data_IF_031349212412
#
_entry.id   IF_031349212412
#
_cell.length_a   1.000
_cell.length_b   1.000
_cell.length_c   1.000
_cell.angle_alpha   90.00
_cell.angle_beta   90.00
_cell.angle_gamma   90.00
#
_symmetry.space_group_name_H-M   'P 1'
#
loop_
_entity.id
_entity.type
_entity.pdbx_description
1 polymer ?
#
# COMPACT_ATOMS: atom_id res chain seq x y z
N UNK A 1 2.92 -7.20 -23.13
CA UNK A 1 2.30 -8.11 -22.35
C UNK A 1 1.88 -9.00 -22.06
N UNK A 2 1.95 -9.88 -22.60
CA UNK A 2 1.95 -11.37 -22.30
C UNK A 2 3.17 -11.84 -21.63
N UNK A 3 4.75 -11.22 -21.44
CA UNK A 3 5.72 -11.98 -20.71
C UNK A 3 5.17 -11.25 -19.50
N UNK A 4 4.74 -10.21 -19.25
CA UNK A 4 4.82 -9.79 -18.04
C UNK A 4 3.58 -10.25 -17.35
N UNK A 5 2.63 -10.54 -17.83
CA UNK A 5 0.87 -11.84 -17.59
C UNK A 5 1.96 -13.29 -17.45
N UNK A 6 2.89 -13.47 -18.05
CA UNK A 6 3.40 -14.57 -17.18
C UNK A 6 4.25 -14.84 -16.27
N UNK A 7 5.37 -13.55 -16.08
CA UNK A 7 5.90 -13.25 -14.66
C UNK A 7 4.67 -13.13 -13.80
N UNK A 8 3.64 -12.84 -13.65
CA UNK A 8 2.97 -12.33 -12.96
C UNK A 8 2.01 -13.70 -12.03
N UNK A 9 1.59 -14.04 -13.41
CA UNK A 9 0.50 -15.26 -12.99
C UNK A 9 1.18 -16.52 -12.66
N UNK A 10 3.00 -16.60 -12.70
CA UNK A 10 3.60 -17.34 -12.19
C UNK A 10 3.91 -17.11 -10.60
N UNK A 11 3.99 -15.82 -9.97
CA UNK A 11 3.54 -16.34 -8.68
C UNK A 11 2.13 -15.80 -7.85
N UNK A 12 1.04 -15.01 -8.79
CA UNK A 12 0.14 -14.78 -8.55
C UNK A 12 -0.63 -15.86 -8.45
N UNK A 13 -0.35 -16.77 -9.12
CA UNK A 13 -1.75 -18.20 -10.02
C UNK A 13 -0.92 -19.50 -9.95
N UNK A 14 0.49 -19.69 -9.57
CA UNK A 14 1.12 -20.96 -9.25
C UNK A 14 0.34 -21.82 -8.76
N UNK A 15 0.51 -22.95 -8.79
CA UNK A 15 -0.15 -24.26 -8.43
C UNK A 15 0.65 -24.56 -6.88
N UNK A 16 1.64 -24.41 -6.76
CA UNK A 16 2.42 -24.02 -5.52
C UNK A 16 1.52 -23.73 -4.70
N UNK A 17 0.58 -22.26 -5.23
CA UNK A 17 0.38 -21.14 -4.77
C UNK A 17 -1.43 -21.76 -4.13
N UNK A 18 -2.45 -22.66 -4.76
CA UNK A 18 -3.57 -22.87 -4.83
C UNK A 18 -3.91 -22.76 -3.60
N UNK A 19 -3.79 -23.93 -2.64
CA UNK A 19 -4.43 -24.11 -1.32
C UNK A 19 -4.38 -22.53 -0.42
N UNK A 20 -3.39 -22.01 -0.61
CA UNK A 20 -3.24 -20.44 0.17
C UNK A 20 -4.52 -19.30 -0.90
N UNK A 21 -4.41 -19.69 -1.93
CA UNK A 21 -5.61 -19.04 -2.82
C UNK A 21 -7.19 -19.24 -2.45
N UNK A 22 -7.19 -20.75 -2.63
CA UNK A 22 -8.52 -21.27 -2.13
C UNK A 22 -9.02 -20.85 -0.92
N UNK A 23 -8.10 -20.63 0.06
CA UNK A 23 -8.34 -20.53 1.65
C UNK A 23 -8.36 -18.85 1.66
N UNK A 24 -8.41 -18.05 1.15
CA UNK A 24 -8.44 -16.90 0.77
C UNK A 24 -9.88 -16.60 0.36
N UNK A 25 -10.15 -17.11 -1.01
CA UNK A 25 -11.65 -17.39 -1.42
C UNK A 25 -12.38 -17.78 -0.40
N UNK A 26 -12.12 -18.64 0.14
CA UNK A 26 -13.39 -18.81 0.99
C UNK A 26 -13.69 -18.21 2.35
N UNK A 27 -13.01 -17.52 2.32
CA UNK A 27 -13.31 -16.41 3.67
C UNK A 27 -14.02 -14.98 2.76
N UNK A 28 -13.59 -15.10 1.56
CA UNK A 28 -13.95 -13.99 0.97
C UNK A 28 -15.81 -13.67 0.29
N UNK A 29 -16.42 -13.13 0.38
CA UNK A 29 -17.41 -12.44 0.21
C UNK A 29 -17.86 -13.02 -0.94
N UNK A 30 -18.79 -14.01 -1.78
CA UNK A 30 -18.95 -14.41 -2.79
C UNK A 30 -18.74 -13.92 -3.93
N UNK A 31 -19.30 -12.83 -4.23
CA UNK A 31 -19.56 -11.46 -5.05
C UNK A 31 -17.97 -11.18 -5.36
N UNK A 32 -16.98 -10.67 -4.35
CA UNK A 32 -15.78 -10.55 -4.63
C UNK A 32 -15.07 -11.31 -5.02
N UNK A 33 -15.43 -12.75 -5.20
CA UNK A 33 -14.15 -13.67 -5.79
C UNK A 33 -13.72 -13.49 -6.82
N UNK A 34 -14.72 -13.09 -8.38
CA UNK A 34 -14.58 -13.02 -9.37
C UNK A 34 -13.88 -12.01 -9.92
N UNK A 35 -14.11 -10.85 -9.00
CA UNK A 35 -13.23 -9.32 -9.48
C UNK A 35 -11.82 -9.85 -8.82
N UNK A 36 -11.64 -10.40 -7.53
CA UNK A 36 -10.45 -10.87 -7.55
C UNK A 36 -9.02 -11.38 -8.58
N UNK A 37 -10.02 -12.88 -8.68
CA UNK A 37 -9.45 -13.76 -9.68
C UNK A 37 -9.10 -13.19 -10.77
N UNK A 38 -10.07 -12.27 -11.51
CA UNK A 38 -9.97 -11.22 -12.73
C UNK A 38 -8.54 -10.85 -12.50
N UNK A 39 -8.76 -9.41 -11.25
CA UNK A 39 -7.36 -9.01 -11.06
C UNK A 39 -5.76 -9.80 -11.17
N UNK A 40 -6.00 -10.87 -10.59
CA UNK A 40 -4.94 -11.60 -10.08
C UNK A 40 -4.79 -12.44 -11.72
N UNK A 41 -5.71 -12.62 -12.70
CA UNK A 41 -5.42 -12.84 -14.47
C UNK A 41 -5.06 -11.70 -15.25
N UNK A 42 -5.10 -10.63 -14.87
CA UNK A 42 -4.77 -9.31 -15.78
C UNK A 42 -3.87 -8.41 -14.96
N UNK A 43 -4.02 -8.53 -14.14
CA UNK A 43 -3.30 -7.65 -12.83
C UNK A 43 -4.10 -5.93 -13.21
N UNK A 44 -5.11 -5.54 -13.57
CA UNK A 44 -5.83 -4.43 -13.98
C UNK A 44 -6.44 -4.33 -13.41
N UNK A 45 -6.40 -2.79 -11.94
CA UNK A 45 -7.62 -2.54 -11.24
C UNK A 45 -8.40 -1.50 -12.16
N UNK A 46 -9.87 -2.14 -12.25
CA UNK A 46 -10.91 -1.52 -12.86
C UNK A 46 -12.15 -2.08 -12.15
N UNK A 47 -13.53 -1.00 -12.70
CA UNK A 47 -14.84 -1.39 -12.37
C UNK A 47 -15.46 -2.76 -13.03
N UNK A 48 -15.35 -3.65 -12.47
CA UNK A 48 -15.28 -5.36 -13.29
C UNK A 48 -16.12 -5.27 -14.56
N UNK A 49 -17.08 -4.43 -14.93
CA UNK A 49 -18.16 -4.11 -16.28
C UNK A 49 -16.68 -3.35 -16.86
N UNK A 50 -16.01 -2.66 -17.09
CA UNK A 50 -14.97 -2.17 -17.50
C UNK A 50 -14.33 -2.87 -18.26
N UNK A 51 -14.46 -2.24 -19.91
CA UNK A 51 -12.93 -2.77 -20.71
C UNK A 51 -11.56 -2.43 -20.23
N UNK A 52 -10.92 -3.57 -20.64
CA UNK A 52 -9.21 -3.73 -20.25
C UNK A 52 -8.70 -3.83 -21.55
N UNK A 53 -9.09 -3.58 -22.67
CA UNK A 53 -8.10 -3.87 -23.64
C UNK A 53 -7.18 -2.48 -24.32
N UNK A 54 -7.87 -1.07 -23.53
CA UNK A 54 -6.36 -0.46 -23.30
C UNK A 54 -5.48 -0.73 -22.81
N UNK A 55 -5.39 -1.08 -21.78
CA UNK A 55 -3.92 -1.88 -20.73
C UNK A 55 -3.15 -2.50 -21.25
N UNK A 56 -2.71 -2.06 -22.65
CA UNK A 56 -1.72 -3.01 -23.01
C UNK A 56 -0.38 -3.00 -22.75
N UNK A 57 0.57 -1.86 -22.34
CA UNK A 57 0.84 -1.32 -21.83
C UNK A 57 1.63 -1.97 -20.18
N UNK A 58 2.66 -2.57 -20.01
CA UNK A 58 2.55 -3.05 -18.77
C UNK A 58 3.37 -1.86 -17.76
N UNK A 59 3.18 -1.95 -16.53
CA UNK A 59 3.74 -0.95 -15.56
C UNK A 59 5.04 -1.01 -15.72
N UNK A 60 5.73 0.08 -16.16
CA UNK A 60 7.26 0.14 -15.99
C UNK A 60 7.90 0.52 -14.32
N UNK A 61 7.16 0.60 -13.42
CA UNK A 61 7.08 0.76 -12.47
C UNK A 61 7.02 -0.63 -11.56
N UNK A 62 6.59 -1.26 -11.87
CA UNK A 62 6.35 -2.79 -11.60
C UNK A 62 7.27 -3.70 -12.31
N UNK A 63 7.07 -4.03 -13.34
CA UNK A 63 8.36 -4.48 -14.81
C UNK A 63 9.50 -4.07 -14.76
N UNK A 64 10.35 -3.75 -14.37
CA UNK A 64 11.78 -2.72 -14.25
C UNK A 64 12.68 -4.40 -14.68
N UNK A 65 13.60 -4.05 -14.98
CA UNK A 65 14.89 -5.10 -15.18
C UNK A 65 15.52 -5.58 -13.77
N UNK A 66 15.83 -7.11 -13.13
CA UNK A 66 15.49 -7.93 -13.89
C UNK A 66 13.85 -8.00 -13.86
N UNK A 67 13.23 -8.30 -14.79
CA UNK A 67 11.89 -8.58 -14.72
C UNK A 67 11.40 -10.02 -13.83
N UNK A 68 10.79 -8.86 -13.16
CA UNK A 68 9.99 -9.64 -11.29
C UNK A 68 9.09 -9.26 -10.74
N UNK A 69 8.06 -9.44 -10.03
CA UNK A 69 7.01 -9.30 -10.07
C UNK A 69 7.14 -9.13 -8.58
N UNK A 70 7.48 -7.22 -8.10
CA UNK A 70 7.82 -7.27 -7.10
C UNK A 70 6.66 -7.42 -5.88
N UNK A 71 5.53 -7.42 -5.88
CA UNK A 71 4.18 -7.75 -5.06
C UNK A 71 4.19 -9.41 -4.74
N UNK A 72 4.02 -9.72 -3.35
CA UNK A 72 4.17 -10.88 -2.92
C UNK A 72 3.03 -11.92 -3.81
N UNK A 73 2.75 -12.95 -4.27
CA UNK A 73 1.31 -13.53 -4.55
C UNK A 73 0.17 -13.51 -4.38
N UNK A 74 0.21 -13.42 -3.06
CA UNK A 74 -1.02 -13.45 -2.00
C UNK A 74 -1.53 -11.83 -1.68
N UNK A 75 -0.83 -10.94 -2.16
CA UNK A 75 -1.17 -9.87 -1.75
C UNK A 75 -2.26 -9.15 -2.82
N UNK A 76 -3.62 -8.52 -1.64
CA UNK A 76 -4.86 -7.92 -2.52
C UNK A 76 -4.63 -6.05 -2.42
N UNK A 77 -4.74 -5.43 -3.80
CA UNK A 77 -4.61 -4.02 -3.43
C UNK A 77 -5.71 -2.87 -2.46
N UNK A 78 -6.58 -4.03 -1.86
CA UNK A 78 -7.77 -3.62 -1.00
C UNK A 78 -7.17 -4.00 0.42
N UNK A 79 -5.88 -4.64 0.56
CA UNK A 79 -4.92 -4.60 1.87
C UNK A 79 -4.66 -3.63 2.25
N UNK A 80 -4.40 -2.66 1.54
CA UNK A 80 -3.78 -1.15 2.04
C UNK A 80 -5.14 -0.70 2.32
N UNK A 81 -6.09 -0.39 2.54
CA UNK A 81 -7.22 0.43 3.54
C UNK A 81 -8.07 -0.10 3.52
N UNK A 82 -8.89 0.59 4.46
CA UNK A 82 -10.42 0.66 5.57
C UNK A 82 -11.45 -0.27 5.01
N UNK A 83 -11.40 -1.24 5.11
CA UNK A 83 -12.46 -2.51 4.33
C UNK A 83 -13.82 -1.12 4.75
N UNK A 84 -14.53 -0.60 5.50
CA UNK A 84 -15.09 -0.11 5.83
C UNK A 84 -15.29 1.49 4.84
N UNK A 85 -14.19 2.37 4.70
CA UNK A 85 -14.11 3.06 3.29
C UNK A 85 -14.36 2.69 2.00
N UNK A 86 -13.85 1.57 1.79
CA UNK A 86 -14.35 1.15 0.61
C UNK A 86 -15.69 0.46 0.26
N UNK A 87 -16.40 -0.19 1.29
CA UNK A 87 -17.75 -0.39 1.68
C UNK A 87 -18.54 1.19 1.41
N UNK A 88 -18.25 2.56 1.80
CA UNK A 88 -18.95 3.67 1.68
C UNK A 88 -18.44 3.96 0.64
N UNK A 89 -17.12 3.62 -0.04
CA UNK A 89 -17.51 4.44 -1.43
C UNK A 89 -18.46 4.25 -2.45
N UNK A 90 -19.16 5.27 -2.92
CA UNK A 90 -20.24 5.39 -4.09
C UNK A 90 -19.56 4.57 -5.40
N UNK A 91 -20.00 3.81 -5.99
CA UNK A 91 -19.78 3.22 -7.17
C UNK A 91 -21.13 3.23 -7.94
N UNK A 92 -22.22 4.14 -8.19
CA UNK A 92 -22.88 3.80 -9.08
C UNK A 92 -23.75 2.12 -8.14
N UNK A 93 -24.97 1.83 -9.66
CA UNK A 93 -25.28 0.68 -9.51
C UNK A 93 -24.45 -0.61 -9.41
N UNK A 94 -23.30 -0.45 -9.15
CA UNK A 94 -22.87 -1.59 -9.10
C UNK A 94 -22.25 -1.97 -7.28
N UNK A 95 -23.26 -1.94 -6.64
CA UNK A 95 -22.97 -1.35 -5.24
C UNK A 95 -21.97 -2.67 -4.97
N UNK A 96 -22.19 -3.98 -5.43
CA UNK A 96 -21.11 -5.14 -4.88
C UNK A 96 -19.59 -5.33 -5.51
N UNK A 97 -19.33 -4.48 -6.48
CA UNK A 97 -17.97 -4.19 -7.15
C UNK A 97 -17.57 -3.59 -6.00
N UNK A 98 -16.64 -4.49 -5.20
CA UNK A 98 -15.58 -3.78 -4.29
C UNK A 98 -14.24 -3.13 -5.24
N UNK A 99 -13.80 -4.15 -6.84
CA UNK A 99 -12.75 -3.52 -6.94
C UNK A 99 -12.79 -2.41 -7.96
N UNK A 100 -14.16 -2.02 -8.21
CA UNK A 100 -14.48 -0.94 -8.93
C UNK A 100 -15.02 -0.05 -7.87
N UNK A 101 -15.05 -0.03 -6.58
CA UNK A 101 -15.11 0.38 -5.21
C UNK A 101 -13.99 1.25 -5.00
N UNK A 102 -12.91 0.10 -4.78
CA UNK A 102 -11.79 0.38 -4.71
C UNK A 102 -11.14 1.34 -5.89
N UNK A 103 -11.32 1.24 -7.13
CA UNK A 103 -11.03 2.29 -8.03
C UNK A 103 -11.50 3.68 -8.17
N UNK A 104 -12.68 3.91 -7.33
CA UNK A 104 -13.32 4.90 -7.55
C UNK A 104 -12.42 5.79 -6.25
N UNK A 105 -12.24 4.86 -4.60
CA UNK A 105 -12.16 5.23 -3.84
C UNK A 105 -10.23 5.71 -4.11
N UNK A 106 -9.73 4.99 -4.64
CA UNK A 106 -7.99 5.59 -5.18
C UNK A 106 -8.25 6.76 -6.02
N UNK A 107 -8.98 7.21 -6.65
CA UNK A 107 -9.13 8.16 -7.68
C UNK A 107 -9.16 9.28 -7.16
N UNK A 108 -10.17 9.44 -5.74
CA UNK A 108 -10.69 10.34 -5.01
C UNK A 108 -9.14 10.73 -4.24
N UNK A 109 -8.51 9.60 -3.69
CA UNK A 109 -7.60 9.94 -2.70
C UNK A 109 -6.41 10.91 -3.04
N UNK A 110 -6.42 9.79 -4.91
CA UNK A 110 -5.21 10.32 -5.42
C UNK A 110 -5.34 11.80 -6.20
N UNK A 111 -6.45 12.42 -6.56
CA UNK A 111 -6.86 13.55 -6.86
C UNK A 111 -7.44 14.79 -5.79
N UNK A 112 -7.16 14.21 -4.55
CA UNK A 112 -7.24 15.46 -2.86
C UNK A 112 -5.91 15.07 -3.19
N UNK A 113 -4.65 14.23 -3.13
CA UNK A 113 -3.44 14.25 -2.46
C UNK A 113 -2.83 15.44 -3.86
N UNK A 114 -3.28 15.56 -5.33
CA UNK A 114 -2.84 16.07 -6.11
C UNK A 114 -3.20 17.89 -5.90
N UNK A 115 -4.62 17.66 -5.24
CA UNK A 115 -4.83 19.07 -4.95
C UNK A 115 -4.05 19.60 -4.09
N UNK A 116 -3.74 19.04 -2.74
CA UNK A 116 -3.03 19.58 -1.51
C UNK A 116 -1.25 19.69 -1.80
N UNK A 117 -0.36 18.38 -2.74
CA UNK A 117 0.85 18.83 -3.18
C UNK A 117 0.43 19.98 -4.12
N UNK A 118 -0.07 20.18 -4.99
CA UNK A 118 -0.31 21.65 -5.54
C UNK A 118 0.01 22.88 -5.06
N UNK A 119 -0.28 22.83 -3.79
CA UNK A 119 -0.37 24.38 -2.86
C UNK A 119 0.10 24.11 -1.83
N UNK A 120 1.35 22.70 -1.62
CA UNK A 120 1.97 22.74 -0.15
C UNK A 120 3.50 22.74 -0.20
N UNK A 121 4.41 23.74 0.19
CA UNK A 121 5.74 23.68 0.29
C UNK A 121 5.94 22.30 1.02
N UNK A 122 6.66 21.68 0.12
CA UNK A 122 7.35 20.34 0.58
C UNK A 122 8.47 19.75 0.42
N UNK A 123 9.57 19.73 1.42
CA UNK A 123 11.02 19.36 1.22
C UNK A 123 11.17 17.51 1.30
N UNK A 124 11.77 17.24 0.56
CA UNK A 124 11.91 15.72 1.09
C UNK A 124 13.37 15.97 1.51
N UNK A 125 14.25 15.10 2.50
CA UNK A 125 15.23 14.72 3.02
C UNK A 125 15.39 13.17 3.15
N UNK A 126 16.44 12.68 2.33
CA UNK A 126 16.55 11.26 2.37
C UNK A 126 18.00 11.06 2.96
N UNK A 127 17.84 10.08 3.97
CA UNK A 127 18.88 10.00 5.10
C UNK A 127 18.80 8.10 4.55
N UNK A 128 20.60 7.64 4.01
CA UNK A 128 20.62 6.40 4.58
C UNK A 128 21.51 5.95 5.42
N UNK A 129 21.30 6.07 6.95
CA UNK A 129 21.96 5.68 7.80
C UNK A 129 21.00 4.89 9.06
N UNK A 130 21.66 4.13 9.85
CA UNK A 130 21.20 3.08 10.74
C UNK A 130 19.93 3.82 11.45
N UNK A 131 18.87 3.41 11.61
CA UNK A 131 17.66 4.50 12.59
C UNK A 131 18.82 4.57 13.61
N UNK A 132 19.43 3.84 14.56
CA UNK A 132 19.89 4.02 16.12
C UNK A 132 21.11 5.19 16.22
N UNK A 133 21.38 6.07 14.72
CA UNK A 133 22.15 6.63 14.00
C UNK A 133 21.72 8.25 13.99
N UNK A 134 19.80 7.92 14.27
CA UNK A 134 19.30 9.32 13.77
C UNK A 134 19.21 10.73 14.83
N UNK A 135 19.90 10.11 15.66
CA UNK A 135 19.98 11.08 16.77
C UNK A 135 21.02 12.11 16.62
N UNK A 136 22.05 11.52 15.88
CA UNK A 136 23.50 12.30 15.73
C UNK A 136 23.37 13.64 14.62
N UNK A 137 22.48 12.84 13.51
CA UNK A 137 21.95 13.67 12.48
C UNK A 137 21.08 14.44 12.11
N UNK A 138 19.86 13.92 12.89
CA UNK A 138 19.02 15.41 13.08
C UNK A 138 18.65 15.94 14.18
N UNK A 139 17.94 17.18 14.28
CA UNK A 139 17.81 18.13 15.87
C UNK A 139 16.82 17.55 16.16
N UNK A 140 16.81 17.51 17.65
CA UNK A 140 15.83 16.99 18.49
C UNK A 140 14.55 17.65 18.13
N UNK A 141 13.56 17.21 19.23
CA UNK A 141 12.56 18.05 19.11
C UNK A 141 11.79 18.72 17.70
N UNK A 142 12.46 18.32 16.53
CA UNK A 142 12.10 18.67 14.78
C UNK A 142 11.04 18.25 14.21
N UNK A 143 10.37 17.12 15.01
CA UNK A 143 9.42 16.25 14.78
C UNK A 143 7.77 16.32 14.66
N UNK A 144 6.79 16.44 14.26
CA UNK A 144 5.03 16.59 14.68
C UNK A 144 5.18 15.36 14.70
N UNK A 145 5.48 14.56 13.90
CA UNK A 145 5.27 13.24 13.90
C UNK A 145 6.10 12.16 13.59
N UNK A 146 6.62 10.87 13.85
CA UNK A 146 7.61 10.11 13.17
C UNK A 146 6.66 8.28 13.00
N UNK A 147 6.61 8.55 11.75
CA UNK A 147 6.35 6.61 11.47
C UNK A 147 7.38 5.81 11.64
N UNK A 148 7.51 5.10 12.19
CA UNK A 148 8.44 4.02 12.44
C UNK A 148 8.31 2.60 11.18
N UNK A 149 7.18 1.98 10.71
CA UNK A 149 7.27 1.33 9.92
C UNK A 149 7.68 -0.11 10.79
N UNK A 150 8.25 -1.16 10.30
CA UNK A 150 8.41 -2.56 10.89
C UNK A 150 10.33 -2.06 11.87
N UNK A 151 10.35 -0.91 12.15
CA UNK A 151 11.47 -0.82 13.15
C UNK A 151 11.41 -1.15 14.36
N UNK A 152 9.91 -1.04 15.16
CA UNK A 152 9.77 -1.08 16.39
C UNK A 152 9.16 -2.93 16.73
N UNK A 153 9.30 -3.70 15.52
CA UNK A 153 9.32 -5.60 15.43
C UNK A 153 10.96 -5.87 16.13
N UNK A 154 10.29 -6.98 16.91
CA UNK A 154 11.32 -7.55 17.44
C UNK A 154 12.86 -7.73 16.97
N UNK A 155 12.49 -8.54 15.57
CA UNK A 155 13.48 -8.90 14.32
C UNK A 155 14.18 -7.60 14.26
N UNK A 156 13.61 -6.12 14.01
CA UNK A 156 15.07 -5.13 14.14
C UNK A 156 15.57 -4.47 15.48
N UNK A 157 14.81 -3.66 15.83
CA UNK A 157 14.97 -2.96 16.74
C UNK A 157 14.12 -3.26 18.10
N UNK A 158 13.42 -3.44 18.09
CA UNK A 158 12.10 -3.55 19.30
C UNK A 158 11.52 -2.18 19.64
N UNK A 159 10.69 -2.43 20.11
CA UNK A 159 9.83 -0.91 21.09
C UNK A 159 10.94 -0.46 21.79
N UNK A 160 11.44 -0.94 22.89
CA UNK A 160 12.43 -0.08 23.52
C UNK A 160 13.70 0.83 22.93
N UNK A 161 14.18 -0.23 21.80
CA UNK A 161 15.31 0.95 21.76
C UNK A 161 14.58 2.10 20.32
N UNK A 162 13.37 1.63 19.78
CA UNK A 162 12.70 2.57 18.87
C UNK A 162 12.23 3.64 19.81
N UNK A 163 11.48 3.72 20.82
CA UNK A 163 11.14 4.89 21.66
C UNK A 163 12.41 5.34 22.14
N UNK A 164 13.30 4.76 22.85
CA UNK A 164 14.87 5.40 22.82
C UNK A 164 15.24 6.27 22.06
N UNK A 165 15.40 5.89 21.19
CA UNK A 165 16.55 6.60 19.67
C UNK A 165 15.22 7.67 19.09
N UNK A 166 13.81 7.30 18.92
CA UNK A 166 12.70 8.02 18.29
C UNK A 166 12.13 9.53 18.86
N UNK A 167 12.21 9.22 20.43
CA UNK A 167 10.71 10.21 21.06
C UNK A 167 12.20 11.42 21.35
N UNK A 168 13.67 11.27 21.26
CA UNK A 168 13.73 12.75 21.34
C UNK A 168 13.58 13.28 20.19
N UNK A 169 13.30 12.83 18.81
CA UNK A 169 13.09 13.81 17.73
C UNK A 169 11.72 14.11 17.52
N UNK A 170 11.07 13.78 18.62
CA UNK A 170 9.71 14.45 18.67
C UNK A 170 9.38 15.79 19.69
N UNK A 171 9.05 17.13 18.66
CA UNK A 171 8.47 18.21 19.43
C UNK A 171 7.97 17.67 20.93
N UNK A 172 8.66 18.41 21.92
CA UNK A 172 7.49 18.38 23.34
C UNK A 172 6.22 18.42 23.14
N UNK A 173 5.52 17.74 24.26
CA UNK A 173 3.90 17.70 24.38
C UNK A 173 3.50 19.61 24.89
N UNK A 174 4.31 20.15 25.58
CA UNK A 174 4.18 22.10 25.37
C UNK A 174 3.77 22.37 24.47
N UNK A 175 4.84 21.73 23.28
CA UNK A 175 4.60 22.80 22.05
C UNK A 175 3.31 22.21 20.99
N UNK A 176 3.74 20.48 21.33
CA UNK A 176 2.88 19.94 20.18
C UNK A 176 2.04 18.82 21.07
N UNK A 177 1.04 19.03 21.61
CA UNK A 177 0.22 18.14 22.06
C UNK A 177 -0.12 17.04 21.98
N UNK A 178 -0.12 16.57 19.95
CA UNK A 178 -0.78 15.57 19.18
C UNK A 178 0.68 15.31 18.75
N UNK A 179 2.01 15.15 19.46
CA UNK A 179 3.35 15.02 19.08
C UNK A 179 3.28 13.41 19.21
N UNK A 180 3.44 12.64 17.77
CA UNK A 180 3.47 10.96 18.65
C UNK A 180 4.52 9.85 17.68
N UNK A 181 4.85 8.89 17.74
CA UNK A 181 5.05 7.93 17.02
C UNK A 181 3.71 7.01 16.81
N UNK A 182 4.26 6.48 15.32
CA UNK A 182 3.19 5.42 14.76
C UNK A 182 4.23 4.60 14.18
N UNK A 183 3.65 3.17 14.34
CA UNK A 183 4.14 2.02 14.62
C UNK A 183 2.89 1.11 13.40
#
# INVERSE_FOLDING_TARGET
MERANEIRKALTLAESHLDFLERHYLFAIPSHRVPMQRFREDGVLQPFGAEHSEFSIPNPTFFQAPFHWPIPGGSDPRDGWSPKDLEETDNGPATSDIYGKLFTHLRLVLKSFMSRIANTTISFQLLNIEATKLLDHLKEGSFDRIEVSNISDSVHLGPHLTILVMSPLLRSLSDNPHATLIT
#
